data_IF_187266202586
#
_entry.id   IF_187266202586
#
_cell.length_a   1.000
_cell.length_b   1.000
_cell.length_c   1.000
_cell.angle_alpha   90.00
_cell.angle_beta   90.00
_cell.angle_gamma   90.00
#
_symmetry.space_group_name_H-M   'P 1'
#
loop_
_entity.id
_entity.type
_entity.pdbx_description
1 polymer ?
#
# COMPACT_ATOMS: atom_id res chain seq x y z
N UNK A 1 -6.20 -15.50 -4.89
CA UNK A 1 -5.31 -15.55 -6.13
C UNK A 1 -3.88 -15.37 -6.24
N UNK A 2 -3.44 -16.19 -6.50
CA UNK A 2 -1.62 -15.54 -6.29
C UNK A 2 -1.38 -13.96 -7.13
N UNK A 3 -2.05 -14.18 -8.27
CA UNK A 3 -1.43 -12.78 -9.35
C UNK A 3 -2.08 -11.61 -8.52
N UNK A 4 -3.68 -11.52 -7.90
CA UNK A 4 -4.07 -10.06 -7.32
C UNK A 4 -3.34 -10.21 -5.95
N UNK A 5 -2.49 -11.16 -5.27
CA UNK A 5 -1.78 -11.02 -4.05
C UNK A 5 -0.35 -10.15 -4.30
N UNK A 6 0.18 -10.89 -5.71
CA UNK A 6 1.11 -9.98 -6.25
C UNK A 6 1.28 -8.24 -6.16
N UNK A 7 -0.07 -8.11 -7.42
CA UNK A 7 -0.44 -6.93 -7.17
C UNK A 7 -0.93 -6.40 -6.22
N UNK A 8 -1.27 -6.57 -5.20
CA UNK A 8 -1.47 -6.24 -3.63
C UNK A 8 -0.02 -5.62 -3.30
N UNK A 9 1.22 -6.30 -2.99
CA UNK A 9 2.27 -6.26 -2.84
C UNK A 9 2.71 -5.19 -3.47
N UNK A 10 2.55 -5.17 -4.49
CA UNK A 10 3.23 -4.24 -5.71
C UNK A 10 2.77 -3.17 -5.16
N UNK A 11 1.81 -2.69 -5.22
CA UNK A 11 1.08 -1.36 -4.57
C UNK A 11 1.56 -1.04 -3.46
N UNK A 12 1.50 -1.66 -2.36
CA UNK A 12 2.12 -1.64 -0.64
C UNK A 12 3.25 -1.17 -0.95
N UNK A 13 4.01 -1.59 -1.67
CA UNK A 13 5.67 -1.42 -1.68
C UNK A 13 5.83 -0.02 -2.63
N UNK A 14 4.81 -0.05 -3.46
CA UNK A 14 5.20 1.51 -4.18
C UNK A 14 4.72 2.76 -3.02
N UNK A 15 3.15 2.47 -2.32
CA UNK A 15 3.15 3.43 -2.07
C UNK A 15 3.65 3.38 -0.30
N UNK A 16 4.33 2.71 0.06
CA UNK A 16 5.31 2.57 1.40
C UNK A 16 6.64 3.48 1.09
N UNK A 17 7.30 3.06 0.07
CA UNK A 17 8.92 3.19 -0.94
C UNK A 17 8.78 4.72 -1.80
N UNK A 18 7.80 4.54 -2.49
CA UNK A 18 8.17 5.35 -4.07
C UNK A 18 9.17 4.15 -5.11
N UNK A 19 8.97 2.97 -4.55
CA UNK A 19 9.98 2.19 -5.71
C UNK A 19 9.58 0.52 -5.54
N UNK A 20 10.01 0.09 -6.70
CA UNK A 20 9.11 -1.00 -7.31
C UNK A 20 10.57 -2.10 -7.63
N UNK A 21 10.88 -2.99 -6.50
CA UNK A 21 11.92 -3.91 -6.97
C UNK A 21 10.95 -5.06 -8.02
N UNK A 22 11.38 -4.92 -9.18
CA UNK A 22 11.17 -6.62 -10.26
C UNK A 22 12.36 -7.42 -10.62
N UNK A 23 11.62 -8.37 -9.58
CA UNK A 23 12.54 -9.68 -9.42
C UNK A 23 11.78 -10.87 -10.46
N UNK A 24 12.90 -11.46 -11.25
CA UNK A 24 11.95 -12.68 -11.99
C UNK A 24 13.20 -13.06 -12.98
N UNK A 25 13.16 -14.35 -13.50
CA UNK A 25 13.97 -15.20 -14.58
C UNK A 25 15.70 -13.98 -15.40
N UNK A 26 15.74 -13.66 -14.25
CA UNK A 26 17.60 -12.89 -14.76
C UNK A 26 17.10 -10.93 -15.10
N UNK A 27 15.36 -10.95 -14.06
CA UNK A 27 15.66 -9.57 -13.92
C UNK A 27 16.07 -9.18 -12.45
N UNK A 28 16.81 -8.26 -11.75
CA UNK A 28 16.70 -7.72 -10.72
C UNK A 28 16.97 -6.13 -11.15
N UNK A 29 15.80 -5.98 -10.61
CA UNK A 29 15.96 -4.18 -11.07
C UNK A 29 15.05 -3.57 -10.12
N UNK A 30 15.18 -2.02 -9.43
CA UNK A 30 14.40 -1.38 -8.88
C UNK A 30 14.14 -0.11 -9.98
N UNK A 31 12.77 0.43 -9.52
CA UNK A 31 11.88 1.11 -10.56
C UNK A 31 11.72 1.73 -9.30
N UNK A 32 12.30 3.29 -9.36
CA UNK A 32 12.36 4.57 -8.71
C UNK A 32 11.18 5.46 -9.39
N UNK A 33 9.82 5.76 -8.66
CA UNK A 33 9.72 6.93 -9.57
C UNK A 33 9.63 8.59 -8.63
N UNK A 34 10.71 8.38 -8.18
CA UNK A 34 10.69 9.86 -7.34
C UNK A 34 10.19 10.43 -6.69
N UNK A 35 9.56 9.83 -5.46
CA UNK A 35 8.72 10.22 -4.29
C UNK A 35 9.28 10.28 -3.56
N UNK A 36 8.91 11.71 -2.96
CA UNK A 36 9.50 12.64 -2.10
C UNK A 36 8.76 13.05 -1.19
N UNK A 37 7.95 12.85 -0.41
CA UNK A 37 6.59 13.23 0.44
C UNK A 37 6.63 11.92 1.29
N UNK A 38 8.11 11.85 1.92
CA UNK A 38 8.55 10.86 2.87
C UNK A 38 8.68 11.47 4.20
N UNK A 39 8.54 11.48 5.59
CA UNK A 39 8.78 11.78 6.47
C UNK A 39 9.29 10.66 7.71
N UNK A 40 9.99 11.12 8.36
CA UNK A 40 10.70 10.23 9.28
C UNK A 40 10.20 11.20 10.67
N UNK A 41 9.35 10.71 11.58
CA UNK A 41 9.81 11.16 13.55
C UNK A 41 10.48 10.72 14.06
N UNK A 42 11.39 11.39 14.81
CA UNK A 42 12.42 11.05 15.51
C UNK A 42 12.17 11.59 16.70
N UNK A 43 12.91 10.57 17.61
CA UNK A 43 12.94 11.43 19.11
C UNK A 43 12.13 11.36 19.69
N UNK A 44 11.70 12.50 20.44
CA UNK A 44 10.43 12.73 20.88
C UNK A 44 9.24 12.97 20.75
N UNK A 45 9.32 13.16 19.05
CA UNK A 45 8.14 13.59 17.99
C UNK A 45 7.90 12.47 17.84
N UNK A 46 7.77 11.21 18.33
CA UNK A 46 7.52 9.76 17.68
C UNK A 46 6.18 9.62 18.31
N UNK A 47 5.01 8.91 17.94
CA UNK A 47 4.04 8.86 18.66
C UNK A 47 3.84 7.98 19.87
N UNK A 48 3.18 7.67 20.44
CA UNK A 48 3.81 7.46 21.87
C UNK A 48 4.49 8.02 23.18
N UNK A 49 5.62 9.32 22.73
CA UNK A 49 6.43 9.86 23.33
C UNK A 49 6.19 11.21 24.18
N UNK A 50 6.50 11.97 24.26
CA UNK A 50 6.19 12.89 25.42
C UNK A 50 6.11 14.16 24.23
N UNK A 51 6.70 14.18 23.21
CA UNK A 51 6.32 15.34 22.50
C UNK A 51 5.28 15.16 21.00
N UNK A 52 4.77 14.30 20.93
CA UNK A 52 3.85 13.37 20.41
C UNK A 52 2.79 14.00 20.01
N UNK A 53 2.00 14.25 18.44
CA UNK A 53 1.10 15.30 18.20
C UNK A 53 0.44 14.56 17.09
N UNK A 54 0.26 13.46 17.24
CA UNK A 54 -0.45 12.94 16.37
C UNK A 54 -2.00 13.35 15.26
N UNK A 55 -2.17 14.20 15.92
CA UNK A 55 -3.64 15.27 15.67
C UNK A 55 -2.85 16.31 14.91
N UNK A 56 -2.00 16.76 15.12
CA UNK A 56 -1.23 18.08 14.76
C UNK A 56 -0.95 17.95 13.24
N UNK A 57 0.28 16.76 13.82
CA UNK A 57 1.05 15.26 12.82
C UNK A 57 0.28 15.62 11.16
N UNK A 58 -1.43 15.29 11.08
CA UNK A 58 -2.11 14.75 10.31
C UNK A 58 -2.69 16.01 9.46
N UNK A 59 -2.69 17.09 10.28
CA UNK A 59 -2.58 18.64 10.13
C UNK A 59 -2.18 19.03 8.76
N UNK A 60 -0.34 18.74 9.17
CA UNK A 60 0.81 19.63 8.78
C UNK A 60 0.60 18.63 7.46
N UNK A 61 0.56 17.40 7.35
CA UNK A 61 0.95 16.08 6.43
C UNK A 61 -0.28 16.81 5.11
N UNK A 62 -1.28 17.15 5.57
CA UNK A 62 -2.15 17.45 4.39
C UNK A 62 -1.79 18.34 3.87
N UNK A 63 -1.30 19.33 4.56
CA UNK A 63 -1.06 20.81 4.00
C UNK A 63 -0.34 20.38 3.03
N UNK A 64 1.04 19.69 3.56
CA UNK A 64 2.42 19.45 3.00
C UNK A 64 1.83 18.46 1.38
N UNK A 65 0.57 17.93 1.76
CA UNK A 65 0.37 16.83 0.22
C UNK A 65 -0.22 18.19 -0.48
N UNK A 66 -0.97 18.70 0.01
CA UNK A 66 -1.69 19.74 -0.79
C UNK A 66 -0.98 20.79 -1.62
N UNK A 67 0.51 21.43 -0.75
CA UNK A 67 1.30 22.27 -1.86
C UNK A 67 2.48 21.37 -2.74
N UNK A 68 2.43 20.65 -1.75
CA UNK A 68 4.00 19.40 -2.95
C UNK A 68 2.99 19.13 -3.76
N UNK A 69 2.03 17.97 -3.92
CA UNK A 69 1.49 17.13 -4.83
C UNK A 69 0.38 17.71 -5.37
N UNK A 70 -0.48 18.46 -5.17
CA UNK A 70 -1.43 19.44 -5.87
C UNK A 70 -2.57 18.17 -5.53
N UNK A 71 -2.74 17.55 -4.34
CA UNK A 71 -3.69 16.49 -4.15
C UNK A 71 -4.98 16.91 -2.76
N UNK A 72 -5.97 16.65 -2.70
CA UNK A 72 -6.50 16.90 -1.55
C UNK A 72 -6.47 15.52 -0.97
N UNK A 73 -5.62 14.55 0.62
CA UNK A 73 -5.93 13.67 1.06
C UNK A 73 -7.08 13.47 1.66
N UNK A 74 -8.12 12.26 1.82
CA UNK A 74 -9.30 12.31 2.32
C UNK A 74 -9.28 10.83 3.14
N UNK A 75 -8.46 10.02 3.27
CA UNK A 75 -7.70 8.71 3.58
C UNK A 75 -6.68 8.34 4.37
N UNK A 76 -6.37 7.71 5.73
CA UNK A 76 -5.08 7.93 6.41
C UNK A 76 -5.12 6.35 6.92
N UNK A 77 -4.54 5.47 5.85
CA UNK A 77 -4.38 4.14 6.47
C UNK A 77 -2.65 3.74 7.25
N UNK A 78 -2.96 3.02 8.22
CA UNK A 78 -2.23 3.03 9.34
C UNK A 78 -1.53 1.47 9.61
N UNK A 79 -0.65 1.72 9.88
CA UNK A 79 0.13 0.26 10.04
C UNK A 79 -0.40 -0.26 11.63
N UNK A 80 -0.55 -1.49 12.14
CA UNK A 80 -0.93 -1.56 13.30
C UNK A 80 -0.46 -1.05 14.53
N UNK A 81 0.53 -0.76 14.39
CA UNK A 81 1.28 -0.03 15.56
C UNK A 81 1.03 1.13 16.04
N UNK A 82 1.27 1.61 14.54
CA UNK A 82 0.57 3.46 14.11
C UNK A 82 -0.74 3.72 14.83
N UNK A 83 -1.52 2.67 14.35
CA UNK A 83 -2.83 2.73 14.56
C UNK A 83 -3.14 2.71 16.37
N UNK A 84 -2.76 1.63 16.75
CA UNK A 84 -2.56 1.50 18.33
C UNK A 84 -2.82 2.63 19.36
N UNK A 85 -1.52 3.86 18.42
CA UNK A 85 -0.71 4.84 19.51
C UNK A 85 -1.29 5.79 18.88
N UNK A 86 -1.98 5.77 17.79
CA UNK A 86 -2.92 7.14 17.54
C UNK A 86 -4.13 7.24 18.30
N UNK A 87 -4.51 5.86 18.15
CA UNK A 87 -6.24 5.45 19.52
C UNK A 87 -5.57 5.86 20.77
N UNK A 88 -4.79 5.46 21.28
CA UNK A 88 -4.28 5.39 22.77
C UNK A 88 -3.77 7.11 22.85
N UNK A 89 -3.76 8.13 22.38
CA UNK A 89 -3.39 9.25 22.53
C UNK A 89 -4.23 10.02 23.03
N UNK A 90 -4.01 10.37 24.03
CA UNK A 90 -4.95 11.63 24.68
C UNK A 90 -5.74 12.47 24.49
N UNK A 91 -4.74 13.30 23.28
CA UNK A 91 -5.55 14.50 23.02
C UNK A 91 -6.64 13.94 21.81
N UNK A 92 -6.65 12.77 21.13
CA UNK A 92 -7.38 12.19 20.53
C UNK A 92 -8.40 11.91 20.83
N UNK A 93 -8.06 11.21 22.47
CA UNK A 93 -9.45 10.70 23.31
C UNK A 93 -10.12 11.53 23.72
N UNK A 94 -9.69 12.75 24.01
CA UNK A 94 -10.41 14.16 24.10
C UNK A 94 -11.60 14.73 23.59
N UNK A 95 -10.76 14.85 22.01
CA UNK A 95 -11.71 15.32 20.84
C UNK A 95 -13.13 14.16 20.98
N UNK A 96 -12.59 13.34 21.14
CA UNK A 96 -13.94 11.94 20.93
C UNK A 96 -14.59 11.52 21.85
N UNK A 97 -14.33 12.20 23.30
CA UNK A 97 -15.22 12.55 24.68
C UNK A 97 -15.89 13.91 24.45
N UNK A 98 -15.43 14.64 23.64
CA UNK A 98 -16.11 16.23 23.63
C UNK A 98 -17.61 16.43 22.94
N UNK A 99 -18.27 15.50 23.17
CA UNK A 99 -19.57 14.97 22.92
C UNK A 99 -19.87 16.61 21.99
N UNK A 100 -19.74 17.85 22.11
CA UNK A 100 -20.33 18.81 21.55
C UNK A 100 -20.06 19.90 20.31
N UNK A 101 -19.17 19.35 20.03
CA UNK A 101 -18.50 19.32 18.52
C UNK A 101 -18.24 18.58 17.79
N UNK A 102 -19.22 18.27 16.76
CA UNK A 102 -18.95 17.22 15.54
C UNK A 102 -17.73 17.39 14.88
N UNK A 103 -16.42 16.78 15.74
CA UNK A 103 -15.33 16.95 15.49
C UNK A 103 -14.92 15.65 14.61
N UNK A 104 -15.67 14.56 14.57
CA UNK A 104 -15.86 12.94 14.15
C UNK A 104 -16.57 12.21 15.03
N UNK A 105 -17.03 10.94 14.32
CA UNK A 105 -17.34 9.34 15.04
C UNK A 105 -16.38 8.41 14.88
N UNK A 106 -15.69 8.05 15.88
CA UNK A 106 -14.54 6.82 15.78
C UNK A 106 -15.72 5.70 15.73
N UNK A 107 -16.48 4.92 15.01
CA UNK A 107 -17.09 3.98 15.32
C UNK A 107 -16.04 2.40 14.33
N UNK A 108 -15.20 1.76 15.02
CA UNK A 108 -14.44 0.75 14.60
C UNK A 108 -15.11 -0.19 14.19
N UNK A 109 -15.28 -0.89 12.83
CA UNK A 109 -15.53 -1.44 11.59
C UNK A 109 -15.41 -2.58 10.75
N UNK A 110 -14.70 -3.46 11.22
CA UNK A 110 -13.89 -4.64 10.56
C UNK A 110 -15.07 -4.83 8.91
N UNK A 111 -13.61 -4.53 8.15
CA UNK A 111 -14.09 -4.77 6.40
C UNK A 111 -13.14 -6.02 6.50
N UNK A 112 -13.37 -6.05 4.71
CA UNK A 112 -12.53 -7.45 4.14
C UNK A 112 -11.53 -7.15 4.07
N UNK A 113 -10.33 -8.12 4.05
CA UNK A 113 -9.49 -8.17 3.58
C UNK A 113 -8.18 -7.07 4.64
N UNK A 114 -8.39 -7.20 5.83
CA UNK A 114 -7.52 -6.80 7.05
C UNK A 114 -7.67 -5.53 7.16
N UNK A 115 -8.53 -4.58 6.92
CA UNK A 115 -8.82 -3.52 6.88
C UNK A 115 -9.64 -3.21 7.69
N UNK A 116 -9.49 -2.09 9.07
CA UNK A 116 -10.36 -1.71 9.41
C UNK A 116 -10.92 -0.42 9.68
N UNK A 117 -12.12 0.34 9.46
CA UNK A 117 -12.07 1.70 9.43
C UNK A 117 -12.54 1.87 10.97
N UNK A 118 -11.64 2.84 11.37
CA UNK A 118 -11.85 3.66 12.97
C UNK A 118 -13.07 4.77 12.67
N UNK A 119 -13.11 5.81 11.66
CA UNK A 119 -14.22 7.04 12.09
C UNK A 119 -13.25 8.32 10.94
N UNK A 120 -14.44 9.29 10.99
CA UNK A 120 -14.13 10.00 10.36
C UNK A 120 -13.92 11.49 10.81
N UNK A 121 -12.39 12.23 10.75
CA UNK A 121 -12.06 13.36 11.28
C UNK A 121 -12.48 14.55 10.25
N UNK A 122 -13.20 15.09 11.30
CA UNK A 122 -13.98 16.59 10.31
C UNK A 122 -12.82 17.49 10.28
N UNK A 123 -11.61 17.83 11.40
CA UNK A 123 -10.45 18.20 11.01
C UNK A 123 -9.52 17.22 11.56
N UNK A 124 -8.54 16.94 10.20
CA UNK A 124 -8.52 17.52 8.77
C UNK A 124 -9.20 17.41 7.36
N UNK A 125 -10.58 16.26 8.10
CA UNK A 125 -11.07 15.93 6.90
C UNK A 125 -10.85 14.98 6.49
N UNK A 126 -10.33 13.55 7.10
CA UNK A 126 -9.89 12.47 6.72
C UNK A 126 -10.56 11.23 7.13
N UNK A 127 -10.81 10.39 6.72
CA UNK A 127 -10.85 8.66 6.84
C UNK A 127 -9.68 8.12 7.61
N UNK A 128 -10.02 7.55 8.78
CA UNK A 128 -8.73 7.09 9.45
C UNK A 128 -9.50 5.46 9.01
N UNK A 129 -8.21 4.86 8.60
CA UNK A 129 -8.27 3.08 8.37
C UNK A 129 -6.88 2.16 9.38
N UNK A 130 -7.11 1.18 9.53
CA UNK A 130 -5.93 0.15 10.47
C UNK A 130 -5.83 -0.65 9.17
N UNK A 131 -4.20 -1.15 8.69
CA UNK A 131 -4.54 -2.35 7.83
C UNK A 131 -3.20 -3.14 8.33
N UNK A 132 -3.72 -4.38 8.46
CA UNK A 132 -3.23 -5.54 9.14
C UNK A 132 -3.16 -6.78 8.05
N UNK A 133 -3.46 -6.71 6.86
CA UNK A 133 -3.23 -7.46 6.01
C UNK A 133 -1.65 -7.69 5.71
N UNK A 134 -1.09 -9.22 5.63
CA UNK A 134 0.08 -9.99 5.66
C UNK A 134 0.79 -10.69 4.33
N UNK A 135 1.55 -10.75 3.61
CA UNK A 135 2.40 -11.34 2.65
C UNK A 135 3.26 -12.40 3.07
N UNK A 136 3.17 -13.41 2.05
CA UNK A 136 4.66 -14.24 2.76
C UNK A 136 5.48 -13.62 1.76
N UNK A 137 6.97 -13.71 1.92
CA UNK A 137 8.19 -13.18 1.38
C UNK A 137 8.69 -14.11 1.16
N UNK A 138 8.82 -14.49 -0.40
CA UNK A 138 9.23 -15.68 -1.20
C UNK A 138 10.66 -16.04 -1.12
N UNK A 139 11.28 -15.12 -0.63
CA UNK A 139 12.93 -14.51 -0.13
C UNK A 139 13.56 -15.41 0.84
N UNK A 140 12.75 -14.87 2.22
CA UNK A 140 13.40 -15.41 3.61
C UNK A 140 12.18 -16.11 4.06
N UNK A 141 10.64 -16.89 3.05
CA UNK A 141 9.77 -17.17 3.65
C UNK A 141 9.10 -17.41 4.95
N UNK A 142 9.37 -15.79 5.41
CA UNK A 142 8.82 -15.04 6.54
C UNK A 142 7.55 -14.36 5.81
N UNK A 143 6.76 -13.86 6.94
CA UNK A 143 5.40 -13.46 6.62
C UNK A 143 5.30 -12.06 7.24
N UNK A 144 5.61 -10.97 6.62
CA UNK A 144 5.40 -9.52 6.74
C UNK A 144 4.15 -8.76 6.67
N UNK A 145 3.64 -7.75 7.07
CA UNK A 145 2.73 -6.84 6.83
C UNK A 145 3.00 -5.94 5.19
N UNK A 146 2.00 -5.94 4.89
CA UNK A 146 1.67 -4.95 3.32
C UNK A 146 1.92 -3.79 4.29
N UNK A 147 1.83 -2.89 4.53
CA UNK A 147 2.21 -1.46 5.58
C UNK A 147 3.00 -2.08 6.69
N UNK A 148 4.13 -1.35 7.06
CA UNK A 148 4.95 -1.51 8.06
C UNK A 148 4.22 -1.15 9.07
N UNK A 149 4.16 -1.76 10.23
CA UNK A 149 3.20 -1.67 11.70
C UNK A 149 3.51 0.05 11.74
N UNK A 150 4.90 0.71 11.79
CA UNK A 150 5.05 2.21 12.40
C UNK A 150 4.70 2.94 10.98
N UNK A 151 4.29 2.85 10.27
CA UNK A 151 4.16 3.23 8.90
C UNK A 151 2.62 4.15 9.07
N UNK A 152 2.43 5.32 8.58
CA UNK A 152 1.49 5.80 8.34
C UNK A 152 0.95 6.34 7.03
N UNK A 153 -0.16 6.19 5.84
CA UNK A 153 -0.12 6.72 4.61
C UNK A 153 -1.17 7.38 4.70
N UNK A 154 -1.28 8.85 3.85
CA UNK A 154 -2.26 9.56 3.86
C UNK A 154 -2.56 9.71 2.34
N UNK A 155 -3.50 9.69 1.76
CA UNK A 155 -3.22 9.37 0.32
C UNK A 155 -5.22 9.70 -0.11
N UNK A 156 -4.93 10.25 -1.06
CA UNK A 156 -6.32 10.75 -1.47
C UNK A 156 -7.51 9.30 -2.22
N UNK A 157 -8.51 9.23 -1.71
CA UNK A 157 -9.36 8.06 -2.72
C UNK A 157 -9.34 7.91 -3.67
N UNK A 158 -9.00 9.08 -4.35
CA UNK A 158 -8.83 9.14 -6.08
C UNK A 158 -7.74 8.95 -6.43
N UNK A 159 -6.62 8.35 -5.74
CA UNK A 159 -5.64 8.09 -6.06
C UNK A 159 -5.87 7.05 -6.86
N UNK A 160 -4.90 6.45 -8.17
CA UNK A 160 -4.88 5.29 -8.72
C UNK A 160 -3.89 5.12 -9.56
N UNK A 161 -3.72 3.51 -9.49
CA UNK A 161 -2.53 2.76 -10.26
C UNK A 161 -2.88 2.18 -11.64
N UNK A 162 -2.32 3.14 -12.56
CA UNK A 162 -2.21 2.43 -13.75
C UNK A 162 -1.50 1.01 -13.80
N UNK A 163 -2.13 -0.30 -14.21
CA UNK A 163 -1.95 -1.80 -14.50
C UNK A 163 -1.04 -1.67 -16.21
N UNK A 164 0.27 -1.75 -16.17
CA UNK A 164 1.10 -2.19 -17.62
C UNK A 164 1.26 -3.40 -17.69
N UNK A 165 1.19 -4.74 -18.65
CA UNK A 165 1.50 -5.30 -19.06
C UNK A 165 2.33 -6.10 -20.02
N UNK A 166 3.37 -6.41 -19.31
CA UNK A 166 4.83 -7.00 -20.29
C UNK A 166 4.49 -8.34 -21.45
N UNK A 167 5.23 -8.20 -22.51
CA UNK A 167 5.15 -9.07 -23.12
C UNK A 167 4.88 -10.16 -22.45
N UNK A 168 4.50 -11.13 -22.77
CA UNK A 168 4.37 -12.78 -22.12
C UNK A 168 4.84 -13.56 -23.73
N UNK A 169 5.99 -14.11 -23.47
CA UNK A 169 6.45 -15.19 -24.72
C UNK A 169 6.98 -16.38 -24.51
N UNK A 170 6.38 -17.18 -25.17
CA UNK A 170 6.58 -18.95 -25.02
C UNK A 170 7.23 -19.53 -25.92
N UNK A 171 7.29 -21.20 -26.15
CA UNK A 171 7.72 -21.70 -26.88
C UNK A 171 6.18 -22.32 -27.19
N UNK A 172 6.34 -22.95 -28.66
CA UNK A 172 4.80 -23.71 -29.05
C UNK A 172 5.64 -24.51 -29.86
N UNK A 173 4.05 -25.31 -29.72
CA UNK A 173 4.20 -27.09 -30.72
C UNK A 173 4.66 -26.85 -31.65
N UNK A 174 5.49 -25.54 -32.56
CA UNK A 174 6.09 -25.77 -34.06
C UNK A 174 7.13 -24.77 -33.67
N UNK A 175 7.73 -25.68 -31.94
CA UNK A 175 9.18 -25.38 -31.84
C UNK A 175 9.61 -23.83 -32.09
N UNK A 176 8.58 -22.41 -31.80
CA UNK A 176 8.93 -21.49 -32.10
C UNK A 176 8.71 -20.64 -31.07
N UNK A 177 9.32 -19.35 -30.53
CA UNK A 177 9.35 -18.61 -29.97
C UNK A 177 8.06 -17.51 -30.34
N UNK A 178 6.91 -17.30 -29.47
CA UNK A 178 6.07 -16.79 -29.93
C UNK A 178 5.80 -15.69 -28.82
N UNK A 179 5.11 -14.32 -29.21
CA UNK A 179 5.11 -13.29 -28.28
C UNK A 179 3.66 -13.10 -28.23
N UNK A 180 2.90 -12.90 -26.95
CA UNK A 180 1.32 -12.42 -26.90
C UNK A 180 1.65 -11.43 -25.49
N UNK A 181 0.87 -10.23 -26.53
CA UNK A 181 0.24 -8.94 -26.06
C UNK A 181 -1.03 -9.23 -25.15
N UNK A 182 -1.18 -9.46 -23.68
CA UNK A 182 -1.86 -10.02 -23.10
C UNK A 182 -1.99 -9.89 -21.36
N UNK A 183 -2.59 -9.24 -20.89
CA UNK A 183 -2.72 -9.20 -19.25
C UNK A 183 -1.95 -10.56 -18.91
N UNK A 184 -2.97 -11.65 -19.37
CA UNK A 184 -2.70 -13.28 -18.72
C UNK A 184 -2.71 -14.11 -19.97
N UNK A 185 -1.48 -14.67 -20.00
CA UNK A 185 -1.64 -16.03 -21.22
C UNK A 185 -1.50 -17.40 -20.24
N UNK A 186 -2.73 -18.17 -20.92
CA UNK A 186 -3.47 -19.06 -20.21
C UNK A 186 -2.60 -20.22 -21.35
N UNK A 187 -1.86 -21.17 -20.23
CA UNK A 187 -1.42 -22.15 -21.32
C UNK A 187 -1.49 -23.42 -21.07
N UNK A 188 -2.03 -24.79 -21.86
CA UNK A 188 -2.63 -25.57 -21.79
C UNK A 188 -1.67 -26.51 -22.44
N UNK A 189 -0.78 -27.37 -21.93
CA UNK A 189 0.03 -28.72 -22.53
C UNK A 189 0.23 -29.84 -22.16
N UNK A 190 0.43 -30.84 -23.24
CA UNK A 190 1.05 -32.09 -22.56
C UNK A 190 2.22 -32.86 -23.06
N UNK A 191 3.15 -32.94 -21.36
CA UNK A 191 4.17 -33.71 -21.43
C UNK A 191 4.06 -35.06 -22.32
N UNK A 192 4.75 -35.96 -22.61
CA UNK A 192 4.74 -37.05 -22.58
C UNK A 192 5.82 -37.98 -22.01
N UNK A 193 6.74 -37.44 -21.44
CA UNK A 193 7.88 -38.11 -20.83
C UNK A 193 8.12 -37.77 -19.34
N UNK A 194 7.55 -37.83 -18.43
CA UNK A 194 6.29 -38.88 -18.16
C UNK A 194 5.29 -38.09 -18.46
N UNK A 195 3.94 -38.70 -18.90
CA UNK A 195 3.03 -37.77 -19.25
C UNK A 195 2.18 -37.28 -18.29
N UNK A 196 2.28 -35.65 -18.27
CA UNK A 196 1.59 -34.89 -17.52
C UNK A 196 1.16 -33.76 -18.65
N UNK A 197 -0.13 -33.54 -17.90
CA UNK A 197 -1.13 -32.50 -18.34
C UNK A 197 -0.61 -30.76 -17.35
N UNK A 198 -0.06 -29.99 -17.75
CA UNK A 198 0.02 -28.39 -17.57
C UNK A 198 -1.06 -27.47 -17.79
N UNK A 199 -1.50 -26.61 -16.56
CA UNK A 199 -2.26 -25.57 -17.04
C UNK A 199 -1.04 -24.64 -16.82
N UNK A 200 -0.53 -23.86 -17.58
CA UNK A 200 0.30 -23.17 -17.16
C UNK A 200 -0.87 -21.41 -16.90
N UNK A 201 -0.15 -20.24 -15.89
CA UNK A 201 -0.93 -19.24 -15.84
C UNK A 201 0.30 -17.97 -16.09
N UNK A 202 0.90 -17.52 -17.00
CA UNK A 202 1.68 -16.46 -17.20
C UNK A 202 1.37 -14.89 -16.95
N UNK A 203 2.25 -13.91 -16.69
CA UNK A 203 1.80 -12.79 -16.16
C UNK A 203 2.89 -11.76 -15.91
N UNK A 204 3.07 -10.49 -16.47
CA UNK A 204 4.08 -9.32 -16.24
C UNK A 204 3.61 -8.61 -15.87
N UNK A 205 2.51 -8.02 -14.69
CA UNK A 205 1.77 -6.65 -14.43
C UNK A 205 3.50 -5.90 -13.56
N UNK A 206 2.70 -4.49 -14.17
CA UNK A 206 4.21 -3.71 -13.02
C UNK A 206 2.64 -2.62 -13.11
N UNK A 207 2.52 -2.01 -12.08
CA UNK A 207 1.73 -1.14 -11.34
C UNK A 207 2.70 0.46 -11.15
N UNK A 208 2.23 1.42 -11.69
CA UNK A 208 2.59 2.57 -12.00
C UNK A 208 1.42 3.58 -11.71
N UNK A 209 2.07 4.77 -10.73
CA UNK A 209 1.46 5.49 -9.90
C UNK A 209 1.20 6.65 -10.95
N UNK A 210 -0.13 6.93 -10.85
CA UNK A 210 -0.97 7.82 -12.08
C UNK A 210 -0.12 9.49 -11.56
N UNK A 211 -0.18 9.61 -10.25
CA UNK A 211 0.56 10.88 -10.05
C UNK A 211 1.77 10.37 -8.50
N UNK A 212 2.60 10.74 -9.05
CA UNK A 212 3.91 10.66 -7.15
C UNK A 212 3.67 12.00 -6.84
N UNK A 213 3.91 11.66 -5.39
CA UNK A 213 3.76 13.03 -4.34
C UNK A 213 2.45 13.01 -4.81
N UNK A 214 1.47 12.94 -4.95
CA UNK A 214 -0.23 13.13 -4.43
C UNK A 214 -0.45 12.11 -2.70
N UNK A 215 0.98 11.92 -2.55
CA UNK A 215 0.23 11.07 -1.19
C UNK A 215 1.22 11.39 -0.30
N UNK A 216 1.46 11.12 0.78
CA UNK A 216 2.75 11.16 1.77
C UNK A 216 2.50 9.66 2.92
N UNK A 217 3.92 9.17 3.25
CA UNK A 217 4.12 8.52 4.10
C UNK A 217 5.09 8.79 5.08
N UNK A 218 4.83 8.62 6.78
CA UNK A 218 5.23 8.62 7.76
C UNK A 218 5.35 7.54 8.39
N UNK A 219 6.93 7.60 9.14
CA UNK A 219 7.36 6.67 9.90
C UNK A 219 6.89 7.17 11.61
N UNK A 220 6.71 6.52 12.01
CA UNK A 220 5.76 7.49 13.32
C UNK A 220 6.20 6.75 14.49
N UNK A 221 6.79 6.01 14.99
CA UNK A 221 7.64 4.94 16.60
C UNK A 221 8.95 3.89 15.31
#
# INVERSE_FOLDING_TARGET
DMTTRREEWMAAQVLTTGQLKVKGKGVDEVIDFGFTNKINLENTKQWGKSAADPWGNLCDWKQQVSRNGFANTDMVIMGKQAANLFMADSKILDLMDKRRFDIGAMAPKELEGGLTYYGHLNLPGVDIYGYDEVYLDDTDNTTKPLIPDNMVVMIPSTANFMRAYGLCTYLDDDKKWHTAETARLLRDYVEHRPDRHFLELQTHPLLIPDKVDSWLVATVC
#
